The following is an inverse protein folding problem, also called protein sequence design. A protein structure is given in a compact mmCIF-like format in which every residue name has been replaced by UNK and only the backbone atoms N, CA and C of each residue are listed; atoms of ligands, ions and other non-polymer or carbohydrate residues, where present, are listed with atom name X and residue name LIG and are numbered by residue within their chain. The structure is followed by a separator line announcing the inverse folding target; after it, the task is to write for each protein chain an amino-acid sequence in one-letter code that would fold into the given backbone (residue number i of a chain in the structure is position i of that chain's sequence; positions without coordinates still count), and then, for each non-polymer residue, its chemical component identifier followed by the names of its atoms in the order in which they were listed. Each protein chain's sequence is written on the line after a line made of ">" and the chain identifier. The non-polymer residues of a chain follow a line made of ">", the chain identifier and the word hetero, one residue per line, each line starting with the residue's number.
data_IF_330060422990
#
_entry.id   IF_330060422990
#
_cell.length_a   1.000
_cell.length_b   1.000
_cell.length_c   1.000
_cell.angle_alpha   90.00
_cell.angle_beta   90.00
_cell.angle_gamma   90.00
#
_symmetry.space_group_name_H-M   'P 1'
#
loop_
_entity.id
_entity.type
_entity.pdbx_description
1 polymer ?
#
# COMPACT_ATOMS: atom_id res chain seq x y z
N UNK A 1 -8.61 -4.54 59.29
CA UNK A 1 -8.00 -5.52 58.25
C UNK A 1 -9.75 -6.46 58.09
N UNK A 2 -10.21 -5.43 57.66
CA UNK A 2 -11.53 -6.67 56.71
C UNK A 2 -11.57 -6.69 55.11
N UNK A 3 -12.01 -7.36 54.37
CA UNK A 3 -11.68 -7.46 52.90
C UNK A 3 -13.21 -6.71 52.22
N UNK A 4 -13.12 -6.12 51.27
CA UNK A 4 -13.93 -6.32 49.97
C UNK A 4 -13.97 -4.10 49.58
N UNK A 5 -12.87 -4.24 48.39
CA UNK A 5 -12.98 -3.57 47.39
C UNK A 5 -13.56 -3.97 46.29
N UNK A 6 -14.55 -3.75 45.64
CA UNK A 6 -15.24 -4.12 44.31
C UNK A 6 -14.68 -3.90 43.17
N UNK A 7 -15.00 -5.32 42.73
CA UNK A 7 -15.21 -5.41 41.35
C UNK A 7 -15.37 -4.58 40.68
N UNK A 8 -14.82 -5.03 39.04
CA UNK A 8 -15.30 -4.28 37.73
C UNK A 8 -14.58 -2.46 36.81
N UNK A 9 -13.37 -2.82 36.95
CA UNK A 9 -12.94 -2.27 35.72
C UNK A 9 -12.46 -3.04 34.89
N UNK A 10 -13.22 -4.19 34.44
CA UNK A 10 -12.94 -4.93 32.71
C UNK A 10 -13.65 -3.62 31.97
N UNK A 11 -13.07 -3.46 30.47
CA UNK A 11 -13.50 -3.17 28.99
C UNK A 11 -13.50 -1.69 29.12
N UNK A 12 -12.04 -1.21 28.47
CA UNK A 12 -12.61 -0.25 27.15
C UNK A 12 -11.36 -0.71 26.36
N UNK A 13 -10.53 -1.59 26.20
CA UNK A 13 -9.42 -1.56 24.92
C UNK A 13 -10.07 -2.03 24.07
N UNK A 14 -10.82 -1.52 23.18
CA UNK A 14 -11.69 -1.65 21.87
C UNK A 14 -11.59 -0.17 20.57
N UNK A 15 -10.19 0.49 21.40
CA UNK A 15 -10.69 1.58 20.76
C UNK A 15 -9.91 1.48 19.25
N UNK A 16 -10.31 1.13 18.34
CA UNK A 16 -10.04 1.80 17.05
C UNK A 16 -8.99 1.02 15.95
N UNK A 17 -8.62 -0.20 16.24
CA UNK A 17 -7.67 -0.49 15.01
C UNK A 17 -9.03 -0.68 14.16
N UNK A 18 -9.64 0.20 13.57
CA UNK A 18 -10.04 0.06 11.92
C UNK A 18 -8.74 -0.82 11.01
N UNK A 19 -8.81 -1.77 10.33
CA UNK A 19 -8.11 -1.99 9.23
C UNK A 19 -7.94 -1.20 8.39
N UNK A 20 -6.93 -0.20 7.64
CA UNK A 20 -6.94 0.31 6.99
C UNK A 20 -7.00 -0.56 5.69
N UNK A 21 -8.64 -0.49 5.54
CA UNK A 21 -9.83 -1.24 4.49
C UNK A 21 -8.13 -0.46 2.99
N UNK A 22 -7.36 -1.12 2.10
CA UNK A 22 -6.90 -0.66 1.12
C UNK A 22 -8.46 -0.26 0.35
N UNK A 23 -8.46 0.51 -0.39
CA UNK A 23 -10.08 0.90 -0.72
C UNK A 23 -9.07 0.22 -2.28
N UNK A 24 -9.84 -1.31 -2.67
CA UNK A 24 -9.21 -1.80 -3.99
C UNK A 24 -10.50 -1.63 -4.78
N UNK A 25 -9.96 -0.17 -5.89
CA UNK A 25 -10.73 0.34 -5.90
C UNK A 25 -11.29 -0.22 -7.48
N UNK A 26 -12.40 -1.07 -7.42
CA UNK A 26 -12.76 -1.64 -8.51
C UNK A 26 -14.13 -0.85 -9.25
N UNK A 27 -12.83 -0.48 -10.69
CA UNK A 27 -13.63 0.70 -11.00
C UNK A 27 -14.54 -0.20 -12.56
N UNK A 28 -15.86 0.47 -12.56
CA UNK A 28 -16.02 -0.76 -14.51
C UNK A 28 -15.92 0.92 -15.67
N UNK A 29 -15.04 -0.03 -16.25
CA UNK A 29 -15.19 0.64 -17.54
C UNK A 29 -16.40 0.33 -18.56
N UNK A 30 -16.07 0.75 -19.65
CA UNK A 30 -17.03 0.37 -20.76
C UNK A 30 -17.47 -1.14 -21.20
N UNK A 31 -16.17 -1.88 -21.40
CA UNK A 31 -15.84 -3.25 -21.46
C UNK A 31 -16.03 -4.06 -20.70
N UNK A 32 -15.70 -4.16 -19.20
CA UNK A 32 -15.33 -4.84 -17.91
C UNK A 32 -15.19 -4.11 -16.67
N UNK A 33 -15.13 -4.54 -15.43
CA UNK A 33 -14.82 -3.77 -13.94
C UNK A 33 -13.27 -4.51 -14.03
N UNK A 34 -12.55 -3.26 -13.74
CA UNK A 34 -11.15 -3.75 -13.49
C UNK A 34 -10.80 -3.08 -12.27
N UNK A 35 -9.74 -4.20 -11.85
CA UNK A 35 -9.38 -3.48 -10.32
C UNK A 35 -8.32 -2.97 -10.41
N UNK A 36 -7.86 -1.75 -9.36
CA UNK A 36 -6.70 -0.86 -9.54
C UNK A 36 -5.94 -0.72 -8.67
N UNK A 37 -4.83 -1.25 -8.54
CA UNK A 37 -3.48 -1.08 -7.14
C UNK A 37 -3.11 -0.24 -7.30
N UNK A 38 -2.33 0.93 -6.78
CA UNK A 38 -1.28 1.45 -6.36
C UNK A 38 -0.21 0.80 -5.93
N UNK A 39 0.76 0.17 -7.34
CA UNK A 39 2.14 -0.42 -6.86
C UNK A 39 2.67 0.04 -5.97
N UNK A 40 3.07 1.38 -6.54
CA UNK A 40 4.24 2.60 -6.34
C UNK A 40 3.68 3.86 -5.66
N UNK A 41 4.36 4.01 -4.50
CA UNK A 41 4.18 6.13 -4.63
C UNK A 41 5.48 6.73 -4.62
N UNK A 42 5.94 7.86 -4.45
CA UNK A 42 6.76 8.88 -4.91
C UNK A 42 7.81 8.71 -5.71
N UNK A 43 7.46 8.13 -6.72
CA UNK A 43 7.72 8.08 -8.08
C UNK A 43 7.82 9.83 -8.71
N UNK A 44 9.15 10.60 -9.37
CA UNK A 44 8.79 11.80 -9.80
C UNK A 44 8.53 11.75 -11.17
N UNK A 45 7.67 11.87 -11.60
CA UNK A 45 6.75 11.72 -12.95
C UNK A 45 7.11 10.28 -13.26
N UNK A 46 6.12 9.68 -12.85
CA UNK A 46 6.83 8.39 -14.16
C UNK A 46 6.05 8.31 -15.19
N UNK A 47 7.24 7.92 -16.44
CA UNK A 47 7.04 8.07 -17.68
C UNK A 47 6.39 6.90 -18.50
N UNK A 48 7.01 5.89 -18.02
CA UNK A 48 6.95 4.23 -18.81
C UNK A 48 7.45 3.15 -17.94
N UNK A 49 6.86 2.20 -18.15
CA UNK A 49 7.23 0.94 -17.37
C UNK A 49 7.99 -0.18 -18.11
N UNK A 50 8.81 -1.01 -17.89
CA UNK A 50 9.04 -2.24 -18.07
C UNK A 50 9.09 -3.72 -17.30
N UNK A 51 8.00 -4.77 -17.16
CA UNK A 51 8.42 -5.64 -16.44
C UNK A 51 9.57 -6.56 -16.88
N UNK A 52 10.33 -6.78 -15.68
CA UNK A 52 11.51 -8.07 -15.63
C UNK A 52 11.35 -9.22 -15.84
N UNK A 53 12.56 -10.01 -16.24
CA UNK A 53 12.10 -11.45 -15.74
C UNK A 53 11.96 -11.86 -14.85
N UNK A 54 12.44 -11.50 -13.53
CA UNK A 54 12.71 -11.77 -12.27
C UNK A 54 11.74 -11.24 -11.57
N UNK A 55 10.50 -10.67 -12.44
CA UNK A 55 8.97 -9.72 -11.48
C UNK A 55 9.33 -8.45 -11.46
N UNK A 56 10.02 -7.84 -11.08
CA UNK A 56 10.78 -6.37 -11.09
C UNK A 56 10.23 -5.46 -12.09
N UNK A 57 9.93 -4.53 -11.87
CA UNK A 57 9.95 -3.56 -12.46
C UNK A 57 10.89 -2.24 -13.08
N UNK A 58 11.24 -1.79 -14.21
CA UNK A 58 12.04 -1.06 -14.46
C UNK A 58 11.27 -0.05 -14.93
N UNK A 59 11.17 1.47 -14.22
CA UNK A 59 10.19 2.41 -14.22
C UNK A 59 11.43 3.37 -14.90
N UNK A 60 10.96 4.46 -15.79
CA UNK A 60 11.68 5.18 -16.08
C UNK A 60 11.11 6.72 -15.86
N UNK A 61 11.61 7.66 -15.00
CA UNK A 61 11.03 8.87 -14.72
C UNK A 61 11.46 10.13 -15.21
N UNK A 62 10.38 11.41 -15.80
CA UNK A 62 10.43 12.30 -16.20
C UNK A 62 12.39 13.06 -16.15
N UNK A 63 12.80 13.03 -14.81
CA UNK A 63 13.87 13.91 -14.76
C UNK A 63 15.05 12.87 -15.13
N UNK A 64 15.22 12.25 -15.70
CA UNK A 64 15.56 11.43 -16.61
C UNK A 64 16.80 10.45 -16.19
N UNK A 65 16.31 9.40 -14.71
CA UNK A 65 16.53 8.62 -14.98
C UNK A 65 15.93 7.17 -14.57
N UNK A 66 16.18 6.31 -14.01
CA UNK A 66 15.55 4.88 -14.16
C UNK A 66 15.65 4.32 -12.41
N UNK A 67 14.30 3.69 -12.46
CA UNK A 67 14.35 2.95 -10.87
C UNK A 67 13.76 1.63 -10.92
N UNK A 68 14.21 0.59 -10.31
CA UNK A 68 13.74 -0.36 -10.50
C UNK A 68 12.72 -0.36 -8.81
N UNK A 69 11.31 -0.99 -8.76
CA UNK A 69 10.40 -1.20 -8.20
C UNK A 69 10.21 -2.69 -8.02
N UNK A 70 9.91 -3.14 -6.91
CA UNK A 70 9.53 -4.61 -6.28
C UNK A 70 7.95 -5.03 -6.71
N UNK A 71 7.75 -5.88 -6.81
CA UNK A 71 6.45 -6.17 -6.93
C UNK A 71 5.42 -5.62 -5.01
N UNK A 72 6.25 -5.77 -4.56
CA UNK A 72 5.96 -4.91 -2.60
C UNK A 72 6.28 -3.58 -3.05
N UNK A 73 6.12 -3.04 -3.68
CA UNK A 73 6.19 -1.22 -4.33
C UNK A 73 7.48 -0.52 -4.01
N UNK A 74 8.73 -1.42 -3.32
CA UNK A 74 9.91 -0.53 -2.98
C UNK A 74 10.59 -0.52 -3.78
N UNK A 75 10.74 1.03 -4.20
CA UNK A 75 11.71 1.78 -5.20
C UNK A 75 12.90 1.79 -4.63
N UNK A 76 13.72 1.08 -5.84
CA UNK A 76 15.65 0.97 -5.60
C UNK A 76 16.12 2.50 -5.47
N UNK A 77 17.58 3.12 -5.87
CA UNK A 77 17.91 4.00 -6.03
C UNK A 77 17.98 4.44 -7.98
N UNK A 78 18.26 5.76 -7.62
CA UNK A 78 18.22 5.84 -9.07
C UNK A 78 19.57 5.51 -10.02
N UNK A 79 19.14 5.03 -10.80
CA UNK A 79 20.47 4.24 -11.93
C UNK A 79 20.14 5.22 -13.11
#
# INVERSE_FOLDING_TARGET
>A
MVRQTLLASSFCLAAMAAPALALDETFRTEEAEIRVETLAQGLEHPWGLAFLPDGNFLVTERPGFLRIVTPEGKIGNAI
#
